data_IF_210201856650
#
_entry.id   IF_210201856650
#
_cell.length_a   1.000
_cell.length_b   1.000
_cell.length_c   1.000
_cell.angle_alpha   90.00
_cell.angle_beta   90.00
_cell.angle_gamma   90.00
#
_symmetry.space_group_name_H-M   'P 1'
#
loop_
_entity.id
_entity.type
_entity.pdbx_description
1 polymer ?
#
# COMPACT_ATOMS: atom_id res chain seq x y z
N UNK A 1 33.73 59.90 79.33
CA UNK A 1 32.43 59.43 80.07
C UNK A 1 31.74 59.29 78.79
N UNK A 2 31.37 57.90 79.60
CA UNK A 2 29.80 56.85 79.19
C UNK A 2 28.93 57.74 78.66
N UNK A 3 27.74 57.54 77.30
CA UNK A 3 26.84 56.42 77.62
C UNK A 3 26.73 56.10 76.16
N UNK A 4 26.31 55.18 75.98
CA UNK A 4 25.11 54.38 75.06
C UNK A 4 24.10 55.32 74.42
N UNK A 5 23.74 54.84 72.78
CA UNK A 5 22.42 53.64 73.25
C UNK A 5 22.35 53.42 71.64
N UNK A 6 21.92 51.97 70.99
CA UNK A 6 21.30 51.72 69.95
C UNK A 6 20.46 52.73 68.90
N UNK A 7 20.34 52.39 67.47
CA UNK A 7 19.40 51.71 67.28
C UNK A 7 19.78 51.42 65.45
N UNK A 8 18.89 50.38 64.92
CA UNK A 8 18.79 49.53 63.89
C UNK A 8 18.68 50.16 62.45
N UNK A 9 18.65 50.26 61.55
CA UNK A 9 18.18 50.80 60.24
C UNK A 9 18.75 50.10 58.83
N UNK A 10 17.98 49.37 57.60
CA UNK A 10 17.95 48.51 57.07
C UNK A 10 19.36 48.44 56.05
N UNK A 11 20.28 47.67 55.66
CA UNK A 11 20.91 47.44 54.13
C UNK A 11 20.33 47.14 53.06
N UNK A 12 20.56 48.23 52.16
CA UNK A 12 19.82 48.58 51.06
C UNK A 12 20.28 47.35 50.32
N UNK A 13 19.31 46.20 49.96
CA UNK A 13 19.85 45.64 48.50
C UNK A 13 19.38 46.21 47.18
N UNK A 14 20.35 46.02 46.24
CA UNK A 14 20.26 46.33 45.22
C UNK A 14 18.90 45.82 44.38
N UNK A 15 17.69 45.92 43.61
CA UNK A 15 16.92 45.27 42.90
C UNK A 15 17.66 44.96 41.49
N UNK A 16 17.63 42.98 41.77
CA UNK A 16 17.42 42.03 41.36
C UNK A 16 16.18 42.30 40.16
N UNK A 17 16.86 42.88 39.35
CA UNK A 17 15.76 42.90 38.12
C UNK A 17 16.40 41.66 37.04
N UNK A 18 16.05 40.86 37.53
CA UNK A 18 16.14 39.54 37.26
C UNK A 18 14.75 39.22 35.90
N UNK A 19 15.15 39.93 34.54
CA UNK A 19 14.30 40.23 33.57
C UNK A 19 13.94 38.61 33.07
N UNK A 20 12.61 38.45 33.81
CA UNK A 20 12.04 36.75 33.44
C UNK A 20 12.01 37.29 31.94
N UNK A 21 12.79 36.54 30.82
CA UNK A 21 12.99 35.78 29.49
C UNK A 21 11.49 35.31 29.27
N UNK A 22 10.50 35.48 29.66
CA UNK A 22 9.26 34.73 29.12
C UNK A 22 9.80 33.84 27.53
N UNK A 23 10.07 32.90 27.66
CA UNK A 23 10.63 32.32 26.08
C UNK A 23 8.94 31.74 26.37
N UNK A 24 8.75 32.96 25.06
CA UNK A 24 7.67 32.90 24.45
C UNK A 24 7.58 31.40 23.87
N UNK A 25 6.71 30.50 23.81
CA UNK A 25 6.83 29.35 22.91
C UNK A 25 6.71 29.20 21.75
N UNK A 26 7.32 28.91 21.00
CA UNK A 26 7.55 29.10 19.43
C UNK A 26 5.99 28.92 19.54
N UNK A 27 5.50 29.75 18.09
CA UNK A 27 4.28 29.65 17.42
C UNK A 27 3.90 28.63 17.24
N UNK A 28 3.08 28.04 16.83
CA UNK A 28 2.42 26.36 17.07
C UNK A 28 2.52 26.70 15.48
N UNK A 29 3.73 25.37 15.27
CA UNK A 29 4.09 24.85 13.83
C UNK A 29 2.84 24.38 12.75
N UNK A 30 3.13 25.39 11.54
CA UNK A 30 1.55 25.10 10.54
C UNK A 30 1.11 23.76 10.51
N UNK A 31 0.00 23.14 10.31
CA UNK A 31 -0.01 21.70 10.56
C UNK A 31 0.28 21.25 8.80
N UNK A 32 0.62 21.79 7.81
CA UNK A 32 1.33 21.87 6.41
C UNK A 32 2.99 21.01 6.72
N UNK A 33 3.27 22.09 7.37
CA UNK A 33 4.64 21.44 8.06
C UNK A 33 5.05 20.23 8.78
N UNK A 34 4.12 20.53 9.84
CA UNK A 34 4.27 19.44 10.50
C UNK A 34 3.57 18.11 10.03
N UNK A 35 3.07 18.04 9.34
CA UNK A 35 2.58 16.71 8.36
C UNK A 35 3.91 16.79 7.80
N UNK A 36 4.43 17.47 6.43
CA UNK A 36 5.61 17.14 5.92
C UNK A 36 6.95 16.48 7.04
N UNK A 37 7.02 17.57 7.81
CA UNK A 37 8.03 16.27 8.81
C UNK A 37 8.02 14.73 9.22
N UNK A 38 6.22 14.59 8.95
CA UNK A 38 6.17 12.90 9.42
C UNK A 38 6.77 11.82 8.37
N UNK A 39 6.90 12.57 6.79
CA UNK A 39 7.60 11.96 5.44
C UNK A 39 8.66 10.84 5.47
N UNK A 40 8.24 9.74 5.73
CA UNK A 40 10.12 9.28 5.79
C UNK A 40 10.71 8.90 4.47
N UNK A 41 11.92 9.19 4.36
CA UNK A 41 12.84 9.22 3.69
C UNK A 41 13.16 10.83 3.14
N UNK A 42 14.01 10.62 1.75
CA UNK A 42 14.37 11.41 1.03
C UNK A 42 13.12 11.15 -0.38
N UNK A 43 13.02 12.83 -1.34
CA UNK A 43 12.13 12.66 -2.60
C UNK A 43 13.37 11.87 -3.41
N UNK A 44 14.22 11.52 -3.56
CA UNK A 44 15.14 10.91 -4.35
C UNK A 44 15.81 9.73 -3.80
N UNK A 45 15.02 9.06 -3.09
CA UNK A 45 15.89 8.04 -2.67
C UNK A 45 14.98 6.39 -3.40
N UNK A 46 14.28 6.95 -4.44
CA UNK A 46 13.66 5.69 -5.71
C UNK A 46 13.94 6.33 -6.78
N UNK A 47 15.11 7.59 -6.90
CA UNK A 47 15.36 7.66 -8.29
C UNK A 47 16.29 7.03 -8.90
N UNK A 48 16.89 5.94 -8.17
CA UNK A 48 18.11 5.70 -9.12
C UNK A 48 17.56 4.07 -9.38
N UNK A 49 15.88 3.95 -9.29
CA UNK A 49 15.36 3.10 -9.46
C UNK A 49 14.48 2.95 -10.59
N UNK A 50 13.70 4.10 -10.11
CA UNK A 50 12.25 4.99 -10.85
C UNK A 50 12.85 6.11 -11.61
N UNK A 51 12.31 6.35 -13.23
CA UNK A 51 12.18 7.37 -14.23
C UNK A 51 11.05 7.81 -14.13
N UNK A 52 10.96 8.90 -13.44
CA UNK A 52 9.36 9.72 -13.83
C UNK A 52 9.26 9.61 -15.53
N UNK A 53 8.21 9.29 -15.63
CA UNK A 53 7.46 9.22 -17.74
C UNK A 53 6.23 10.49 -17.57
N UNK A 54 5.99 10.47 -16.25
CA UNK A 54 4.93 11.62 -16.12
C UNK A 54 4.54 11.80 -14.52
N UNK A 55 4.38 13.13 -14.04
CA UNK A 55 4.00 13.39 -13.24
C UNK A 55 3.01 14.73 -12.95
N UNK A 56 1.98 14.68 -11.25
CA UNK A 56 1.61 15.55 -11.11
C UNK A 56 0.52 16.59 -12.32
N UNK A 57 -0.10 15.36 -13.82
CA UNK A 57 -0.51 15.53 -14.90
C UNK A 57 -2.49 14.96 -14.17
N UNK A 58 -3.06 16.28 -14.74
CA UNK A 58 -4.36 15.92 -14.46
C UNK A 58 -5.21 15.09 -15.21
N UNK A 59 -5.78 13.99 -15.38
CA UNK A 59 -6.67 13.40 -15.91
C UNK A 59 -7.83 14.75 -16.49
N UNK A 60 -8.08 14.75 -18.07
CA UNK A 60 -8.58 15.30 -18.47
C UNK A 60 -10.37 15.16 -18.28
N UNK A 61 -11.12 16.07 -17.64
CA UNK A 61 -12.38 15.87 -17.38
C UNK A 61 -12.64 14.89 -15.77
N UNK A 62 -11.64 15.02 -15.07
CA UNK A 62 -11.37 14.50 -13.71
C UNK A 62 -11.02 15.50 -12.66
N UNK A 63 -11.09 14.89 -11.52
CA UNK A 63 -9.95 15.66 -9.83
C UNK A 63 -9.30 14.46 -9.71
N UNK A 64 -8.71 13.65 -11.08
CA UNK A 64 -7.63 12.85 -10.66
C UNK A 64 -6.06 12.92 -11.21
N UNK A 65 -4.78 13.36 -10.27
CA UNK A 65 -3.77 13.62 -10.40
C UNK A 65 -2.97 12.44 -10.79
N UNK A 66 -2.77 11.93 -12.32
CA UNK A 66 -1.99 11.03 -12.70
C UNK A 66 -0.53 10.83 -12.27
N UNK A 67 0.57 10.16 -12.39
CA UNK A 67 1.65 9.79 -12.16
C UNK A 67 2.12 8.55 -12.91
N UNK A 68 3.26 8.80 -13.28
CA UNK A 68 3.57 7.66 -13.55
C UNK A 68 5.03 6.97 -13.43
N UNK A 69 5.88 6.07 -12.93
CA UNK A 69 7.03 5.92 -12.91
C UNK A 69 7.35 4.75 -13.50
N UNK A 70 8.43 4.58 -14.23
CA UNK A 70 9.08 3.39 -15.34
C UNK A 70 10.20 2.65 -14.36
N UNK A 71 10.39 1.55 -13.79
CA UNK A 71 11.82 0.77 -13.35
C UNK A 71 12.64 1.31 -15.23
N UNK A 72 13.68 1.69 -13.86
CA UNK A 72 15.25 1.67 -15.09
C UNK A 72 15.81 0.48 -15.26
N UNK A 73 16.72 0.20 -16.29
CA UNK A 73 17.52 -0.75 -16.69
C UNK A 73 19.19 -0.63 -15.83
N UNK A 74 19.44 -1.85 -16.18
CA UNK A 74 20.95 -1.77 -15.57
C UNK A 74 21.88 -1.63 -16.92
N UNK A 75 23.66 -1.28 -16.81
CA UNK A 75 24.41 -1.27 -17.81
C UNK A 75 24.03 -2.21 -19.03
N UNK A 76 23.45 -3.04 -18.68
CA UNK A 76 23.41 -4.10 -19.90
C UNK A 76 21.55 -4.18 -20.34
N UNK A 77 21.00 -3.42 -20.02
CA UNK A 77 19.65 -2.81 -20.53
C UNK A 77 18.79 -3.94 -19.36
N UNK A 78 18.91 -4.87 -18.63
CA UNK A 78 18.08 -5.71 -17.90
C UNK A 78 17.45 -4.37 -16.94
N UNK A 79 15.56 -5.41 -16.51
CA UNK A 79 15.00 -4.15 -15.63
C UNK A 79 15.64 -4.66 -14.68
N UNK A 80 15.78 -3.75 -13.60
CA UNK A 80 16.14 -3.54 -12.17
C UNK A 80 15.16 -4.45 -10.98
N UNK A 81 13.98 -4.99 -11.65
CA UNK A 81 13.53 -5.19 -10.55
C UNK A 81 13.67 -6.13 -9.67
N UNK A 82 14.55 -6.71 -9.36
CA UNK A 82 15.37 -7.04 -8.00
C UNK A 82 15.63 -5.89 -7.02
N UNK A 83 16.40 -5.22 -7.56
CA UNK A 83 16.75 -3.72 -6.97
C UNK A 83 15.33 -3.04 -6.17
N UNK A 84 14.69 -3.18 -7.21
CA UNK A 84 13.28 -2.40 -7.01
C UNK A 84 13.00 -2.71 -5.76
N UNK A 85 12.64 -4.21 -5.96
CA UNK A 85 12.36 -5.31 -4.98
C UNK A 85 12.74 -4.76 -3.42
N UNK A 86 14.06 -5.03 -3.02
CA UNK A 86 15.42 -4.79 -2.32
C UNK A 86 15.01 -3.27 -1.50
N UNK A 87 14.84 -2.37 -2.18
CA UNK A 87 14.93 -0.83 -1.59
C UNK A 87 13.38 -0.85 -1.12
N UNK A 88 11.93 -1.61 -1.90
CA UNK A 88 10.65 -1.78 -1.38
C UNK A 88 10.69 -2.34 -0.14
N UNK A 89 11.42 -3.27 -0.38
CA UNK A 89 11.40 -4.23 1.16
C UNK A 89 12.54 -3.39 2.55
N UNK A 90 13.43 -2.73 2.20
CA UNK A 90 14.20 -2.22 3.30
C UNK A 90 12.60 -0.99 3.91
N UNK A 91 11.90 -0.61 3.53
CA UNK A 91 10.94 -0.37 3.92
C UNK A 91 9.68 -0.42 5.22
N UNK A 92 10.02 -1.70 5.08
CA UNK A 92 9.28 -3.00 6.05
C UNK A 92 9.11 -2.04 7.02
N UNK A 93 10.16 -1.88 8.05
CA UNK A 93 10.20 -1.02 9.17
C UNK A 93 9.52 -0.11 9.67
N UNK A 94 9.55 1.25 8.55
CA UNK A 94 8.88 2.16 8.74
C UNK A 94 7.14 1.96 8.68
N UNK A 95 6.72 0.84 7.65
CA UNK A 95 5.47 0.42 7.15
C UNK A 95 4.89 -0.24 8.08
N UNK A 96 5.20 -1.22 8.78
CA UNK A 96 4.80 -2.28 9.86
C UNK A 96 5.05 -1.87 11.36
N UNK A 97 6.02 -0.50 11.98
CA UNK A 97 6.07 -0.35 13.22
C UNK A 97 5.71 0.60 13.42
N UNK A 98 4.87 1.22 14.37
CA UNK A 98 4.81 2.51 15.17
C UNK A 98 5.85 3.21 15.20
N UNK A 99 5.64 4.55 14.79
CA UNK A 99 6.96 5.85 14.92
C UNK A 99 7.66 5.59 16.68
N UNK A 100 6.22 5.83 17.50
CA UNK A 100 6.99 5.83 19.07
C UNK A 100 8.19 4.52 18.94
N UNK A 101 7.90 3.55 18.36
CA UNK A 101 8.57 2.46 19.10
C UNK A 101 9.93 2.55 18.03
N UNK A 102 9.72 2.74 16.94
CA UNK A 102 11.43 3.51 16.51
C UNK A 102 12.01 4.45 16.83
N UNK A 103 11.39 5.31 17.19
CA UNK A 103 11.65 6.26 17.96
C UNK A 103 12.42 5.72 19.49
N UNK A 104 11.72 5.07 20.06
CA UNK A 104 12.37 4.91 21.32
C UNK A 104 13.46 3.66 20.91
N UNK A 105 13.04 2.85 19.98
CA UNK A 105 14.48 2.23 19.56
C UNK A 105 15.73 2.64 19.14
N UNK A 106 15.76 4.07 18.21
CA UNK A 106 16.52 4.83 18.09
C UNK A 106 17.27 5.49 19.70
N UNK A 107 16.67 6.11 20.59
CA UNK A 107 17.09 6.49 21.81
C UNK A 107 17.82 5.49 22.45
N UNK A 108 17.47 4.60 22.38
CA UNK A 108 18.07 3.07 23.21
C UNK A 108 19.38 2.93 22.51
N UNK A 109 19.55 3.45 21.72
CA UNK A 109 20.85 2.83 20.39
C UNK A 109 21.71 4.09 20.58
N UNK A 110 21.29 5.46 21.01
CA UNK A 110 22.46 6.33 21.42
C UNK A 110 22.68 6.41 22.56
N UNK A 111 21.51 5.89 23.72
CA UNK A 111 22.35 5.63 24.75
C UNK A 111 23.50 4.52 25.24
N UNK A 112 23.17 3.60 24.30
CA UNK A 112 23.58 2.24 24.86
C UNK A 112 24.64 1.60 23.86
N UNK A 113 24.83 2.66 22.43
CA UNK A 113 25.35 2.14 21.01
C UNK A 113 25.11 0.53 21.03
N UNK A 114 23.95 -0.20 21.10
CA UNK A 114 23.62 -1.28 20.66
C UNK A 114 22.65 -0.94 19.32
N UNK A 115 22.68 -1.79 18.57
CA UNK A 115 21.42 -2.11 17.57
C UNK A 115 20.24 -2.94 17.60
N UNK A 116 20.73 -3.81 18.74
CA UNK A 116 19.73 -4.95 19.14
C UNK A 116 18.19 -4.78 19.22
N UNK A 117 17.99 -3.79 19.50
CA UNK A 117 16.23 -3.59 20.05
C UNK A 117 16.07 -2.83 17.99
N UNK A 118 16.59 -2.25 17.54
CA UNK A 118 16.18 -1.92 16.10
C UNK A 118 16.72 -3.00 15.24
N UNK A 119 17.34 -4.14 15.34
CA UNK A 119 16.99 -5.28 14.56
C UNK A 119 15.68 -6.12 15.40
N UNK A 120 14.96 -6.28 16.55
CA UNK A 120 14.43 -6.88 16.66
C UNK A 120 13.56 -6.47 15.99
N UNK A 121 12.86 -5.16 15.76
CA UNK A 121 11.99 -4.49 15.25
C UNK A 121 11.73 -5.36 13.74
N UNK A 122 13.07 -4.73 12.79
CA UNK A 122 12.90 -4.92 11.51
C UNK A 122 12.96 -6.44 11.28
N UNK A 123 13.21 -7.47 12.38
CA UNK A 123 12.79 -9.08 12.25
C UNK A 123 10.80 -9.31 12.77
N UNK A 124 10.37 -8.33 13.77
CA UNK A 124 9.07 -8.36 13.76
C UNK A 124 8.18 -7.64 12.92
N UNK A 125 8.71 -6.52 11.95
CA UNK A 125 8.09 -6.20 10.88
C UNK A 125 8.23 -7.31 9.71
N UNK A 126 9.11 -7.69 9.05
CA UNK A 126 8.87 -9.05 8.52
C UNK A 126 7.98 -10.00 8.48
N UNK A 127 7.84 -10.25 9.92
CA UNK A 127 7.39 -11.40 10.45
C UNK A 127 5.30 -10.63 10.19
N UNK A 128 5.15 -9.73 10.43
CA UNK A 128 3.83 -9.47 10.03
C UNK A 128 3.14 -9.66 8.60
N UNK A 129 4.47 -9.87 7.72
CA UNK A 129 3.46 -9.95 6.42
C UNK A 129 3.30 -11.51 6.14
N UNK A 130 2.26 -11.47 5.23
CA UNK A 130 1.46 -13.12 5.12
C UNK A 130 2.65 -13.64 4.09
N UNK A 131 2.11 -15.58 4.59
CA UNK A 131 3.02 -16.22 3.48
C UNK A 131 1.99 -16.48 2.12
N UNK A 132 0.98 -15.84 1.85
CA UNK A 132 0.16 -16.18 0.60
C UNK A 132 0.49 -15.52 -0.63
N UNK A 133 0.83 -16.27 -1.21
CA UNK A 133 1.21 -16.10 -2.86
C UNK A 133 0.26 -14.99 -3.79
N UNK A 134 -1.22 -14.66 -3.35
CA UNK A 134 -1.54 -13.75 -4.18
C UNK A 134 -2.06 -12.92 -2.79
N UNK A 135 -0.95 -12.61 -2.40
CA UNK A 135 -1.23 -11.39 -0.80
C UNK A 135 -0.93 -9.47 -1.95
N UNK A 136 -1.90 -8.86 -1.41
CA UNK A 136 -1.51 -7.49 -2.01
C UNK A 136 -0.79 -6.44 -1.30
N UNK A 137 -0.20 -7.27 -0.13
CA UNK A 137 1.15 -6.54 0.61
C UNK A 137 2.16 -6.40 0.32
N UNK A 138 2.37 -6.51 -0.85
CA UNK A 138 3.56 -6.04 -1.96
C UNK A 138 3.16 -4.19 -2.76
N UNK A 139 2.07 -4.64 -3.12
CA UNK A 139 1.18 -3.07 -3.11
C UNK A 139 1.13 -2.24 -2.56
N UNK A 140 0.59 -2.86 -1.20
CA UNK A 140 0.55 -1.83 0.26
C UNK A 140 2.10 -1.10 0.55
N UNK A 141 3.15 -1.60 0.32
CA UNK A 141 4.04 -1.59 1.08
C UNK A 141 4.88 -0.38 -0.80
N UNK A 142 4.84 -0.75 -1.54
CA UNK A 142 5.19 -0.01 -2.96
C UNK A 142 4.66 1.75 -2.65
N UNK A 143 2.94 1.12 -2.25
CA UNK A 143 2.41 2.34 -2.29
C UNK A 143 2.27 3.46 -1.28
N UNK A 144 3.18 2.60 0.27
CA UNK A 144 3.42 3.53 1.14
C UNK A 144 4.64 3.96 0.86
N UNK A 145 5.80 3.78 -0.16
CA UNK A 145 6.96 3.83 -0.24
C UNK A 145 6.94 5.19 -1.31
N UNK A 146 6.44 4.75 -2.13
CA UNK A 146 6.10 6.17 -3.41
C UNK A 146 4.90 7.68 -2.57
N UNK A 147 3.85 6.82 -1.55
CA UNK A 147 3.43 8.03 -1.06
C UNK A 147 4.47 8.81 0.05
N UNK A 148 5.12 8.07 0.68
CA UNK A 148 6.04 9.16 1.67
C UNK A 148 6.70 10.14 0.79
N UNK A 149 7.47 9.39 0.10
CA UNK A 149 8.98 9.58 -0.77
C UNK A 149 8.46 10.25 -1.66
N UNK A 150 7.68 10.07 -2.69
CA UNK A 150 7.23 10.78 -4.13
C UNK A 150 6.40 11.64 -3.43
N UNK A 151 5.48 11.80 -3.34
CA UNK A 151 4.29 12.76 -2.39
C UNK A 151 4.02 13.70 -1.53
N UNK A 152 5.24 13.15 -0.46
CA UNK A 152 5.17 13.45 0.95
C UNK A 152 4.13 13.44 1.75
N UNK A 153 3.38 12.50 1.07
CA UNK A 153 2.05 12.26 2.55
C UNK A 153 2.31 10.92 3.16
N UNK A 154 2.70 11.21 4.41
CA UNK A 154 2.64 10.56 5.39
C UNK A 154 1.75 9.72 5.80
N UNK A 155 2.24 8.30 6.11
CA UNK A 155 1.19 7.44 6.99
C UNK A 155 0.69 7.59 7.95
N UNK A 156 -0.10 7.91 8.40
CA UNK A 156 -1.15 8.44 9.65
C UNK A 156 -1.11 6.77 11.02
N UNK A 157 -1.07 5.86 10.55
CA UNK A 157 -1.19 4.96 11.14
C UNK A 157 -0.77 3.52 10.68
N UNK A 158 0.06 2.94 11.52
CA UNK A 158 0.40 1.70 11.25
C UNK A 158 -0.45 0.10 11.16
N UNK A 159 -1.33 -0.02 10.35
CA UNK A 159 -2.26 -1.19 10.52
C UNK A 159 -1.57 -2.50 11.22
N UNK A 160 -0.43 -2.41 10.22
CA UNK A 160 0.24 -3.73 10.29
C UNK A 160 0.30 -4.34 11.51
N UNK A 161 0.51 -3.41 12.76
CA UNK A 161 0.78 -3.42 13.95
C UNK A 161 -0.23 -3.90 15.04
N UNK A 162 -1.33 -3.99 14.06
CA UNK A 162 -2.72 -4.44 14.67
C UNK A 162 -2.63 -5.50 14.15
N UNK A 163 -2.06 -5.90 13.14
CA UNK A 163 -2.58 -7.72 13.48
C UNK A 163 -2.33 -8.68 14.33
N UNK A 164 -3.31 -9.84 14.58
CA UNK A 164 -3.47 -10.51 15.47
C UNK A 164 -3.21 -11.70 14.86
N UNK A 165 -3.04 -12.17 13.84
CA UNK A 165 -2.80 -13.30 12.79
C UNK A 165 -2.15 -12.88 11.16
N UNK A 166 -0.94 -12.98 11.25
CA UNK A 166 -0.31 -12.65 9.68
C UNK A 166 -1.23 -12.73 8.34
N UNK A 167 -1.62 -14.33 8.57
CA UNK A 167 -2.91 -15.05 7.27
C UNK A 167 -4.10 -14.33 7.51
N UNK A 168 -4.29 -13.12 8.76
CA UNK A 168 -5.53 -12.00 8.28
C UNK A 168 -4.99 -11.13 7.97
N UNK A 169 -6.30 -10.68 6.60
CA UNK A 169 -6.06 -8.88 6.06
C UNK A 169 -6.43 -8.19 7.19
N UNK A 170 -5.63 -7.05 7.17
CA UNK A 170 -6.69 -6.24 8.01
C UNK A 170 -7.66 -5.60 6.77
N UNK A 171 -8.69 -5.66 6.98
CA UNK A 171 -9.86 -4.87 6.28
C UNK A 171 -9.85 -3.30 6.14
N UNK A 172 -10.36 -2.46 5.37
CA UNK A 172 -10.16 -1.32 5.03
C UNK A 172 -9.01 -1.06 4.03
N UNK A 173 -8.83 0.49 4.05
CA UNK A 173 -7.72 0.75 3.54
C UNK A 173 -6.40 0.24 3.66
N UNK A 174 -5.69 -0.01 2.05
CA UNK A 174 -3.94 -0.43 2.59
C UNK A 174 -3.54 0.33 3.25
N UNK A 175 -3.86 1.92 3.21
CA UNK A 175 -2.74 3.03 3.91
C UNK A 175 -4.05 4.15 4.45
N UNK A 176 -3.81 4.76 5.01
CA UNK A 176 -4.28 6.13 5.71
C UNK A 176 -3.46 6.94 5.76
N UNK A 177 -3.28 7.78 4.49
CA UNK A 177 -2.27 9.37 4.33
C UNK A 177 -3.23 10.66 4.78
N UNK A 178 -1.65 12.09 4.90
CA UNK A 178 -2.27 12.58 5.23
C UNK A 178 -1.66 14.16 4.54
N UNK A 179 -2.45 15.21 3.70
CA UNK A 179 -1.78 16.02 3.00
C UNK A 179 -2.23 17.43 3.81
N UNK A 180 -1.82 18.89 3.13
CA UNK A 180 -2.85 19.88 3.14
C UNK A 180 -2.82 20.76 2.06
N UNK A 181 -4.15 21.05 1.74
CA UNK A 181 -4.30 21.78 0.63
C UNK A 181 -3.76 23.10 0.84
N UNK A 182 -2.24 23.21 0.35
CA UNK A 182 -1.75 24.81 0.52
C UNK A 182 -2.75 25.96 0.06
N UNK A 183 -3.60 25.84 -1.23
CA UNK A 183 -4.48 26.94 -1.13
C UNK A 183 -5.83 27.28 0.00
N UNK A 184 -6.42 26.47 0.41
CA UNK A 184 -7.24 26.30 1.07
C UNK A 184 -7.12 26.19 2.96
N UNK A 185 -5.98 25.27 2.78
CA UNK A 185 -5.59 24.85 4.46
C UNK A 185 -6.40 23.93 5.02
N UNK A 186 -7.14 23.23 3.63
CA UNK A 186 -7.86 22.10 4.36
C UNK A 186 -7.46 20.89 4.91
N UNK A 187 -7.57 19.80 5.72
CA UNK A 187 -6.91 18.50 6.11
C UNK A 187 -7.47 17.47 4.71
N UNK A 188 -6.94 16.96 4.11
CA UNK A 188 -6.79 15.99 3.17
C UNK A 188 -6.28 14.32 4.03
N UNK A 189 -7.36 13.96 3.72
CA UNK A 189 -7.15 12.44 4.21
C UNK A 189 -7.45 11.56 3.13
N UNK A 190 -5.77 11.09 2.91
CA UNK A 190 -6.08 9.56 1.65
C UNK A 190 -6.45 8.43 1.47
N UNK A 191 -7.22 7.97 1.52
CA UNK A 191 -7.33 6.30 1.53
C UNK A 191 -6.90 5.77 0.30
N UNK A 192 -5.37 4.75 0.87
CA UNK A 192 -4.47 4.19 -0.26
C UNK A 192 -5.60 2.58 -0.40
N UNK A 193 -5.00 2.61 -2.27
CA UNK A 193 -5.54 1.69 -2.05
C UNK A 193 -4.38 0.90 -3.33
N UNK A 194 -4.13 -0.33 -3.63
CA UNK A 194 -2.66 -0.97 -4.30
C UNK A 194 -3.26 -1.61 -4.89
N UNK A 195 -3.01 -2.30 -6.20
CA UNK A 195 -3.33 -3.44 -7.12
C UNK A 195 -2.39 -3.87 -8.02
N UNK A 196 -1.53 -4.68 -7.66
CA UNK A 196 -0.44 -5.51 -8.75
C UNK A 196 -0.67 -6.34 -9.66
N UNK A 197 -1.42 -6.49 -11.01
CA UNK A 197 -2.00 -7.49 -11.29
C UNK A 197 -1.54 -7.32 -13.19
N UNK A 198 -1.40 -8.51 -13.55
CA UNK A 198 -0.93 -8.38 -14.80
C UNK A 198 -1.57 -7.56 -16.15
N UNK A 199 -2.61 -7.26 -16.00
CA UNK A 199 -3.36 -5.91 -17.19
C UNK A 199 -3.89 -4.86 -16.18
N UNK A 200 -3.53 -3.80 -16.86
CA UNK A 200 -3.67 -2.47 -16.62
C UNK A 200 -5.08 -2.33 -15.95
N UNK A 201 -6.12 -2.38 -17.39
CA UNK A 201 -7.61 -2.59 -17.20
C UNK A 201 -8.37 -2.90 -15.99
N UNK A 202 -7.81 -4.52 -15.70
CA UNK A 202 -8.08 -5.09 -14.39
C UNK A 202 -7.11 -4.45 -13.09
N UNK A 203 -6.51 -3.71 -13.10
CA UNK A 203 -5.69 -3.44 -12.05
C UNK A 203 -6.52 -2.06 -11.14
N UNK A 204 -6.92 -1.15 -12.64
CA UNK A 204 -7.50 0.31 -12.54
C UNK A 204 -8.80 -0.76 -12.05
N UNK A 205 -9.64 -1.13 -12.74
CA UNK A 205 -11.36 -1.61 -11.96
C UNK A 205 -11.07 -2.26 -10.95
N UNK A 206 -10.05 -3.01 -10.28
CA UNK A 206 -10.53 -3.23 -9.04
C UNK A 206 -9.81 -2.46 -8.08
N UNK A 207 -8.82 -1.91 -8.14
CA UNK A 207 -8.53 -0.27 -7.43
C UNK A 207 -9.51 0.58 -7.19
N UNK A 208 -10.49 1.35 -8.36
CA UNK A 208 -11.52 1.99 -8.73
C UNK A 208 -12.60 1.30 -7.52
N UNK A 209 -12.57 0.07 -7.61
CA UNK A 209 -13.96 -0.32 -6.98
C UNK A 209 -13.60 -0.67 -5.58
N UNK A 210 -12.44 -0.86 -5.22
CA UNK A 210 -12.03 -1.13 -3.56
C UNK A 210 -12.23 0.42 -2.89
N UNK A 211 -11.42 1.39 -3.74
CA UNK A 211 -11.57 2.76 -2.96
C UNK A 211 -12.99 3.69 -2.96
N UNK A 212 -13.62 3.02 -3.83
CA UNK A 212 -15.10 3.52 -3.88
C UNK A 212 -15.80 3.68 -2.32
N UNK A 213 -16.24 2.35 -2.14
CA UNK A 213 -17.01 2.97 -0.67
C UNK A 213 -16.48 3.87 0.03
N UNK A 214 -14.88 3.48 0.52
CA UNK A 214 -14.74 4.64 1.65
C UNK A 214 -14.18 6.32 1.43
N UNK A 215 -14.25 6.69 -0.44
CA UNK A 215 -14.91 7.68 -1.03
C UNK A 215 -16.45 7.90 -0.72
N UNK A 216 -17.71 7.19 -0.64
CA UNK A 216 -18.47 7.43 -1.35
C UNK A 216 -19.69 7.28 -0.27
N UNK A 217 -19.12 6.50 0.25
CA UNK A 217 -19.95 5.55 1.63
C UNK A 217 -19.59 6.45 2.87
N UNK A 218 -20.35 6.86 4.04
CA UNK A 218 -20.08 7.56 5.02
C UNK A 218 -19.64 6.11 6.08
N UNK A 219 -20.39 5.32 6.30
CA UNK A 219 -19.97 4.16 7.10
C UNK A 219 -19.03 3.37 6.57
N UNK A 220 -18.16 3.15 5.49
CA UNK A 220 -17.15 2.08 4.91
C UNK A 220 -15.69 2.67 5.43
N UNK A 221 -15.77 3.56 5.69
CA UNK A 221 -14.03 4.07 6.35
C UNK A 221 -14.56 4.60 7.82
N UNK A 222 -15.38 4.40 8.11
CA UNK A 222 -16.15 4.71 9.90
C UNK A 222 -14.49 3.62 10.41
N UNK A 223 -14.73 2.85 10.62
CA UNK A 223 -14.04 1.67 10.91
C UNK A 223 -12.31 2.28 11.24
N UNK A 224 -11.52 2.48 9.58
CA UNK A 224 -10.67 3.24 9.99
C UNK A 224 -10.01 4.32 10.43
N UNK A 225 -11.33 5.40 10.31
CA UNK A 225 -11.71 6.68 11.21
C UNK A 225 -11.28 6.18 12.71
N UNK A 226 -12.07 5.22 13.29
CA UNK A 226 -11.76 4.79 14.50
C UNK A 226 -10.66 4.32 15.03
N UNK A 227 -9.91 3.67 14.31
CA UNK A 227 -8.68 3.18 14.83
C UNK A 227 -7.46 4.69 14.93
N UNK A 228 -7.81 5.52 13.29
CA UNK A 228 -7.01 6.78 13.40
C UNK A 228 -7.29 7.19 14.48
N UNK A 229 -8.50 7.72 14.85
CA UNK A 229 -8.49 8.13 15.83
C UNK A 229 -7.71 7.49 17.69
N UNK A 230 -7.59 6.43 17.78
CA UNK A 230 -7.28 5.72 18.94
C UNK A 230 -5.81 5.20 18.29
N UNK A 231 -5.33 5.38 17.68
CA UNK A 231 -4.07 4.69 17.08
C UNK A 231 -3.12 5.42 16.45
N UNK A 232 -3.79 6.57 16.11
CA UNK A 232 -2.76 7.55 15.46
C UNK A 232 -1.45 7.82 16.51
N UNK A 233 -0.02 7.36 15.75
CA UNK A 233 1.19 7.47 16.09
C UNK A 233 1.75 8.51 15.20
N UNK A 234 1.66 10.03 16.14
CA UNK A 234 2.48 11.07 14.86
C UNK A 234 3.55 11.56 15.27
N UNK A 235 4.54 11.04 16.30
CA UNK A 235 5.43 11.57 16.82
C UNK A 235 5.51 13.12 17.79
N UNK A 236 4.58 13.98 18.05
CA UNK A 236 3.95 14.80 18.50
C UNK A 236 2.28 14.63 19.33
N UNK A 237 2.39 14.79 20.40
CA UNK A 237 0.91 15.25 20.71
C UNK A 237 0.16 16.41 20.69
N UNK A 238 0.82 17.30 20.29
CA UNK A 238 -0.02 18.89 19.69
C UNK A 238 -0.63 18.41 18.52
N UNK A 239 0.07 17.47 17.43
CA UNK A 239 -0.21 16.94 16.19
C UNK A 239 -1.37 15.82 16.09
N UNK A 240 -1.33 15.15 16.96
CA UNK A 240 -2.07 14.00 17.20
C UNK A 240 -3.70 14.68 17.96
N UNK A 241 -3.58 15.76 18.32
CA UNK A 241 -4.63 16.23 19.04
C UNK A 241 -5.13 17.29 18.15
N UNK A 242 -4.15 18.03 17.37
CA UNK A 242 -4.85 18.51 16.04
C UNK A 242 -5.90 18.04 15.53
N UNK A 243 -5.02 16.72 14.61
CA UNK A 243 -5.84 15.59 13.94
C UNK A 243 -6.94 14.93 14.27
N UNK A 244 -7.09 14.80 15.63
CA UNK A 244 -8.29 14.15 16.37
C UNK A 244 -9.46 15.19 15.96
N UNK A 245 -9.24 16.31 16.15
CA UNK A 245 -10.19 17.49 16.05
C UNK A 245 -11.15 17.54 14.20
N UNK A 246 -10.21 17.39 13.71
CA UNK A 246 -10.85 16.97 12.14
C UNK A 246 -11.55 15.63 12.07
N UNK A 247 -11.04 14.76 12.82
CA UNK A 247 -11.91 13.74 12.84
C UNK A 247 -13.00 13.33 13.50
N UNK A 248 -13.51 14.74 14.44
CA UNK A 248 -14.64 14.97 15.60
C UNK A 248 -15.89 15.77 15.21
N UNK A 249 -17.25 14.85 14.29
CA UNK A 249 -18.07 15.57 13.59
C UNK A 249 -18.86 16.75 14.48
N UNK A 250 -18.35 16.68 16.11
CA UNK A 250 -18.89 17.91 17.07
C UNK A 250 -17.82 19.23 16.75
N UNK A 251 -16.94 19.16 16.34
CA UNK A 251 -15.66 20.18 16.03
C UNK A 251 -15.41 20.67 14.85
N UNK A 252 -15.67 22.62 14.62
CA UNK A 252 -15.43 23.01 13.50
C UNK A 252 -14.73 22.54 12.75
N UNK A 253 -13.13 22.16 12.69
CA UNK A 253 -12.25 21.63 11.90
C UNK A 253 -12.47 20.60 10.98
N UNK A 254 -13.47 19.76 11.42
CA UNK A 254 -13.97 18.42 10.69
C UNK A 254 -14.91 19.14 9.18
N UNK A 255 -15.69 20.12 9.53
CA UNK A 255 -15.82 21.30 7.92
C UNK A 255 -14.93 21.01 7.16
N UNK A 256 -13.33 21.37 7.80
CA UNK A 256 -12.21 21.22 6.85
C UNK A 256 -11.27 19.76 6.27
N UNK A 257 -11.94 19.28 6.90
CA UNK A 257 -11.86 17.77 6.40
C UNK A 257 -12.45 17.43 4.94
N UNK A 258 -11.27 16.65 4.14
CA UNK A 258 -11.26 16.21 2.82
C UNK A 258 -11.24 15.22 2.29
N UNK A 259 -11.72 14.35 2.18
CA UNK A 259 -11.80 12.77 1.71
C UNK A 259 -11.34 12.76 0.30
N UNK A 260 -9.64 12.29 0.02
CA UNK A 260 -9.18 11.87 -1.17
C UNK A 260 -9.10 10.45 -1.36
N UNK A 261 -8.69 10.02 -2.71
CA UNK A 261 -8.16 8.09 -2.87
C UNK A 261 -6.63 8.67 -3.36
N UNK A 262 -5.88 7.55 -3.03
CA UNK A 262 -4.49 7.73 -3.47
C UNK A 262 -4.38 6.03 -3.72
N UNK A 263 -4.45 5.93 -5.29
CA UNK A 263 -4.66 4.44 -6.17
C UNK A 263 -2.85 4.55 -6.79
N UNK A 264 -2.98 3.03 -6.37
CA UNK A 264 -1.58 2.60 -7.03
C UNK A 264 -1.97 0.98 -8.03
N UNK A 265 -1.34 1.11 -9.26
CA UNK A 265 -1.61 -0.45 -9.92
C UNK A 265 0.18 -0.57 -10.64
N UNK A 266 0.27 -1.28 -10.35
CA UNK A 266 1.42 -2.43 -10.86
C UNK A 266 0.87 -3.04 -11.69
N UNK A 267 1.51 -2.93 -13.13
CA UNK A 267 1.14 -3.91 -14.16
C UNK A 267 2.17 -4.62 -14.92
N UNK A 268 1.94 -5.19 -15.98
CA UNK A 268 3.06 -6.10 -17.38
C UNK A 268 2.78 -4.89 -18.23
N UNK A 269 4.20 -4.49 -18.51
CA UNK A 269 4.61 -3.85 -19.61
C UNK A 269 5.55 -4.53 -20.56
N UNK A 270 4.91 -4.80 -21.71
CA UNK A 270 5.54 -5.41 -23.01
C UNK A 270 6.39 -4.26 -23.57
N UNK A 271 6.88 -3.45 -23.18
CA UNK A 271 7.78 -2.60 -23.15
C UNK A 271 9.64 -2.64 -22.72
N UNK A 272 9.22 -3.58 -21.47
CA UNK A 272 10.23 -4.15 -20.78
C UNK A 272 10.98 -4.92 -21.74
N UNK A 273 12.43 -4.89 -21.64
CA UNK A 273 13.01 -6.04 -22.52
C UNK A 273 12.91 -7.31 -21.71
N UNK A 274 12.95 -8.70 -21.99
CA UNK A 274 12.97 -9.85 -21.23
C UNK A 274 14.34 -10.50 -20.58
N UNK A 275 15.35 -9.65 -21.12
CA UNK A 275 16.49 -9.88 -20.74
C UNK A 275 17.72 -8.94 -21.24
N UNK A 276 18.87 -9.04 -21.26
CA UNK A 276 19.90 -8.24 -22.02
C UNK A 276 19.67 -7.96 -23.25
N UNK A 277 19.36 -6.14 -22.81
CA UNK A 277 18.80 -5.46 -24.35
C UNK A 277 19.96 -4.24 -24.76
N UNK A 278 19.96 -3.77 -25.76
CA UNK A 278 20.55 -2.02 -25.59
C UNK A 278 19.18 -1.11 -25.92
N UNK A 279 18.74 -1.63 -25.23
CA UNK A 279 17.02 -0.76 -24.94
C UNK A 279 17.53 0.21 -24.03
N UNK A 280 17.77 1.74 -24.19
CA UNK A 280 18.06 3.00 -23.48
C UNK A 280 16.30 3.28 -22.40
N UNK A 281 17.01 3.55 -21.14
CA UNK A 281 15.65 4.22 -20.37
C UNK A 281 14.65 5.03 -20.83
N UNK A 282 15.67 5.92 -21.55
CA UNK A 282 14.84 7.03 -22.14
C UNK A 282 13.89 6.52 -23.60
N UNK A 283 14.53 5.87 -24.36
CA UNK A 283 13.46 4.79 -25.20
C UNK A 283 12.58 4.19 -24.68
N UNK A 284 12.47 3.60 -24.03
CA UNK A 284 11.64 2.52 -22.81
C UNK A 284 10.25 3.56 -22.03
N UNK A 285 10.93 4.84 -21.71
CA UNK A 285 9.77 6.03 -21.20
C UNK A 285 9.23 6.83 -22.52
N UNK A 286 9.59 6.63 -23.49
CA UNK A 286 9.15 7.35 -24.81
C UNK A 286 8.06 6.31 -25.40
N UNK A 287 7.82 4.98 -24.89
CA UNK A 287 7.42 3.73 -25.53
C UNK A 287 6.30 3.60 -24.08
N UNK A 288 6.39 3.97 -23.18
CA UNK A 288 5.41 3.59 -21.90
C UNK A 288 4.79 5.18 -22.17
N UNK A 289 5.24 6.43 -22.33
CA UNK A 289 4.48 7.59 -22.35
C UNK A 289 3.22 7.69 -23.89
N UNK A 290 3.69 6.96 -24.70
CA UNK A 290 2.76 6.89 -25.26
C UNK A 290 1.78 6.13 -25.46
N UNK A 291 1.77 4.83 -24.15
CA UNK A 291 0.66 4.36 -23.61
C UNK A 291 -0.04 4.93 -22.47
N UNK A 292 0.71 5.82 -22.18
CA UNK A 292 -0.54 6.60 -21.51
C UNK A 292 -1.36 7.18 -21.02
N UNK A 293 -1.94 7.76 -22.44
CA UNK A 293 -3.10 8.00 -23.01
C UNK A 293 -4.49 7.18 -22.68
N UNK A 294 -4.37 6.12 -23.19
CA UNK A 294 -5.14 4.54 -22.97
C UNK A 294 -5.27 4.47 -20.92
N UNK A 295 -4.21 4.52 -20.47
CA UNK A 295 -4.47 4.09 -18.87
C UNK A 295 -4.96 5.19 -18.59
N UNK A 296 -4.91 6.40 -18.81
CA UNK A 296 -5.67 7.68 -18.26
C UNK A 296 -7.29 7.49 -18.90
N UNK A 297 -7.28 7.08 -19.79
CA UNK A 297 -8.44 6.33 -20.84
C UNK A 297 -9.14 5.93 -19.69
N UNK A 298 -8.73 4.16 -19.17
CA UNK A 298 -9.19 3.37 -18.64
C UNK A 298 -9.53 4.03 -17.08
N UNK A 299 -8.53 5.12 -16.71
CA UNK A 299 -9.58 5.66 -15.27
C UNK A 299 -10.03 6.35 -15.55
N UNK A 300 -10.64 7.62 -16.36
CA UNK A 300 -11.48 8.09 -16.55
C UNK A 300 -12.60 7.43 -16.86
N UNK A 301 -12.69 6.53 -18.13
CA UNK A 301 -14.00 5.78 -17.93
C UNK A 301 -14.30 5.28 -16.64
N UNK A 302 -12.91 4.46 -15.78
CA UNK A 302 -13.87 3.63 -14.69
C UNK A 302 -14.45 5.05 -13.33
N UNK A 303 -14.06 5.98 -13.26
CA UNK A 303 -14.13 6.51 -12.14
C UNK A 303 -16.05 7.54 -12.51
N UNK A 304 -16.42 7.87 -14.07
CA UNK A 304 -17.97 8.00 -14.03
C UNK A 304 -18.27 6.65 -14.10
N UNK A 305 -18.02 5.26 -14.50
CA UNK A 305 -19.04 4.16 -14.09
C UNK A 305 -19.06 3.95 -12.43
N UNK A 306 -18.02 4.54 -11.61
CA UNK A 306 -17.79 4.41 -10.38
C UNK A 306 -18.76 5.38 -9.43
N UNK A 307 -18.68 6.79 -10.16
CA UNK A 307 -19.43 8.14 -9.73
C UNK A 307 -18.76 8.65 -8.71
N UNK A 308 -17.07 8.62 -9.31
CA UNK A 308 -16.33 9.48 -8.45
C UNK A 308 -16.02 10.65 -8.75
N UNK A 309 -16.49 11.21 -10.17
CA UNK A 309 -16.13 12.29 -10.35
C UNK A 309 -15.94 13.29 -9.83
N UNK A 310 -16.49 13.72 -8.53
CA UNK A 310 -16.50 15.00 -8.00
C UNK A 310 -15.31 14.37 -6.63
N UNK A 311 -14.65 13.20 -6.66
CA UNK A 311 -13.33 12.89 -5.65
C UNK A 311 -12.06 13.30 -5.92
N UNK A 312 -11.08 13.91 -5.71
CA UNK A 312 -9.54 14.00 -6.59
C UNK A 312 -9.11 12.95 -5.70
N UNK A 313 -7.99 12.86 -6.52
CA UNK A 313 -7.16 11.57 -5.80
C UNK A 313 -5.48 11.59 -6.57
N UNK A 314 -4.60 10.78 -6.16
CA UNK A 314 -3.24 10.60 -6.92
C UNK A 314 -3.94 8.97 -7.53
N UNK A 315 -3.12 8.91 -8.82
CA UNK A 315 -3.23 7.78 -9.42
C UNK A 315 -1.94 7.39 -9.81
N UNK A 316 -1.04 6.51 -9.56
CA UNK A 316 0.30 6.37 -9.36
C UNK A 316 0.38 4.83 -10.14
N UNK A 317 0.97 4.77 -11.64
CA UNK A 317 1.22 4.08 -12.79
C UNK A 317 2.52 3.64 -12.57
N UNK A 318 2.67 2.48 -11.95
CA UNK A 318 4.30 1.78 -11.95
C UNK A 318 4.32 0.37 -13.10
N UNK A 319 4.42 0.44 -14.08
CA UNK A 319 4.42 -0.44 -15.36
C UNK A 319 5.64 -1.47 -14.16
N UNK A 320 5.84 -2.78 -14.66
CA UNK A 320 6.54 -3.59 -14.33
C UNK A 320 7.09 -4.63 -15.53
N UNK A 321 8.77 -5.41 -15.61
CA UNK A 321 8.26 -7.06 -16.42
C UNK A 321 7.42 -7.83 -16.23
N UNK A 322 7.35 -7.67 -15.20
CA UNK A 322 6.28 -8.93 -14.58
C UNK A 322 5.49 -8.74 -13.33
N UNK A 323 4.27 -8.15 -13.09
CA UNK A 323 3.91 -8.35 -11.34
C UNK A 323 3.86 -9.62 -10.90
N UNK A 324 3.94 -11.00 -11.08
CA UNK A 324 4.01 -11.76 -10.98
C UNK A 324 5.57 -11.74 -10.48
N UNK A 325 6.47 -11.75 -10.71
CA UNK A 325 7.65 -11.79 -10.67
C UNK A 325 8.40 -10.63 -9.08
N UNK A 326 7.62 -9.10 -9.53
CA UNK A 326 7.27 -8.74 -8.42
C UNK A 326 6.95 -9.23 -6.94
N UNK A 327 5.59 -9.34 -6.89
CA UNK A 327 5.37 -10.62 -5.73
C UNK A 327 5.81 -11.16 -5.71
N UNK A 328 6.60 -11.90 -6.33
CA UNK A 328 7.19 -13.72 -6.02
C UNK A 328 8.74 -13.35 -5.44
N UNK A 329 9.22 -11.86 -5.95
CA UNK A 329 10.24 -11.41 -5.75
C UNK A 329 10.40 -10.64 -4.31
N UNK A 330 9.63 -9.94 -3.68
CA UNK A 330 9.17 -9.14 -2.88
C UNK A 330 9.08 -10.32 -1.15
N UNK A 331 8.53 -11.35 -1.54
CA UNK A 331 8.07 -12.95 -0.41
C UNK A 331 9.43 -13.27 -0.13
N UNK A 332 10.21 -13.20 -1.70
CA UNK A 332 11.48 -13.99 -1.11
C UNK A 332 12.19 -12.89 -0.47
N UNK A 333 12.40 -11.50 -0.85
CA UNK A 333 13.01 -10.97 0.35
C UNK A 333 12.65 -10.40 0.93
N UNK A 334 11.50 -10.75 1.71
CA UNK A 334 10.89 -10.48 2.87
C UNK A 334 11.11 -11.68 3.79
N UNK A 335 11.36 -12.80 3.21
CA UNK A 335 11.86 -14.01 3.96
C UNK A 335 10.43 -15.16 4.27
N UNK A 336 9.47 -14.73 3.94
CA UNK A 336 7.87 -15.17 4.23
C UNK A 336 8.18 -16.25 3.18
N UNK A 337 8.61 -17.25 3.77
CA UNK A 337 8.32 -18.87 3.23
C UNK A 337 6.94 -19.00 4.04
N UNK A 338 6.15 -20.61 2.76
CA UNK A 338 5.22 -20.84 3.42
C UNK A 338 5.83 -21.80 4.46
N UNK A 339 5.23 -21.94 6.15
CA UNK A 339 5.49 -22.89 6.62
C UNK A 339 4.80 -24.16 5.89
N UNK A 340 6.26 -25.42 5.92
CA UNK A 340 5.83 -26.94 5.38
C UNK A 340 4.84 -27.42 6.21
N UNK A 341 3.71 -27.64 5.76
CA UNK A 341 2.82 -28.60 6.30
C UNK A 341 3.63 -29.55 7.59
N UNK A 342 3.02 -29.37 8.78
CA UNK A 342 3.51 -30.22 9.66
C UNK A 342 3.04 -31.53 9.39
N UNK A 343 4.40 -32.33 8.78
CA UNK A 343 4.60 -34.11 9.24
C UNK A 343 3.45 -34.59 10.20
N UNK A 344 2.73 -35.30 9.43
CA UNK A 344 1.75 -36.02 10.06
C UNK A 344 2.31 -36.97 11.52
N UNK A 345 1.91 -37.01 12.58
CA UNK A 345 2.90 -37.48 13.92
C UNK A 345 3.15 -39.12 13.04
N UNK A 346 4.51 -39.20 13.37
CA UNK A 346 4.84 -40.25 13.13
C UNK A 346 4.36 -41.32 13.99
N UNK A 347 3.34 -42.05 13.36
CA UNK A 347 2.84 -43.36 14.08
C UNK A 347 3.82 -44.52 14.59
N UNK A 348 4.23 -44.30 16.04
CA UNK A 348 4.73 -45.39 16.50
C UNK A 348 4.49 -46.64 16.76
N UNK A 349 5.04 -47.25 15.81
CA UNK A 349 4.51 -48.93 15.59
C UNK A 349 5.07 -49.56 17.25
N UNK A 350 4.30 -50.43 17.53
CA UNK A 350 4.68 -50.94 18.38
C UNK A 350 5.81 -52.22 18.17
N UNK A 351 6.82 -52.24 19.37
CA UNK A 351 7.81 -53.38 19.06
C UNK A 351 7.17 -55.09 19.11
N UNK A 352 8.06 -55.46 17.81
CA UNK A 352 7.73 -57.33 17.67
C UNK A 352 9.44 -57.70 17.50
N UNK A 353 9.19 -58.80 18.26
CA UNK A 353 9.96 -59.76 18.83
C UNK A 353 11.15 -60.26 17.65
N UNK A 354 12.05 -60.36 17.79
CA UNK A 354 13.56 -61.26 17.09
C UNK A 354 13.27 -62.70 16.54
N UNK A 355 14.01 -63.48 16.00
CA UNK A 355 13.77 -63.88 14.29
C UNK A 355 14.35 -65.52 14.86
N UNK A 356 14.00 -66.22 13.89
CA UNK A 356 14.06 -67.63 13.49
C UNK A 356 14.38 -68.18 11.97
N UNK A 357 15.67 -68.55 11.46
CA UNK A 357 16.27 -68.77 10.62
C UNK A 357 15.44 -69.38 9.06
N UNK A 358 16.40 -69.16 7.95
CA UNK A 358 17.15 -69.90 7.21
C UNK A 358 16.34 -70.93 6.04
N UNK A 359 16.60 -70.51 4.63
CA UNK A 359 17.00 -71.69 3.83
C UNK A 359 17.61 -70.53 2.40
N UNK A 360 18.07 -71.24 1.50
CA UNK A 360 18.46 -70.63 -0.11
C UNK A 360 18.60 -71.71 -0.64
N UNK A 361 19.03 -71.74 -1.94
CA UNK A 361 18.66 -70.81 -3.32
C UNK A 361 18.06 -71.00 -4.53
N UNK A 362 18.09 -70.63 -5.24
CA UNK A 362 18.51 -70.94 -6.92
C UNK A 362 17.08 -70.97 -8.03
N UNK A 363 17.99 -70.91 -9.38
CA UNK A 363 16.77 -69.76 -9.83
C UNK A 363 16.08 -70.11 -11.55
N UNK A 364 15.96 -69.04 -11.97
CA UNK A 364 15.57 -69.15 -13.95
C UNK A 364 14.38 -68.27 -13.97
N UNK A 365 15.42 -67.17 -15.06
CA UNK A 365 14.75 -66.38 -16.26
C UNK A 365 13.93 -66.92 -17.24
N UNK A 366 13.49 -66.11 -18.07
CA UNK A 366 13.68 -64.83 -18.73
C UNK A 366 11.97 -64.03 -19.05
N UNK A 367 12.19 -63.13 -19.60
CA UNK A 367 11.58 -62.01 -20.19
C UNK A 367 10.94 -62.69 -21.05
N UNK A 368 8.98 -62.09 -21.68
CA UNK A 368 8.80 -61.95 -22.70
C UNK A 368 7.94 -60.55 -23.01
N UNK A 369 8.45 -59.44 -23.84
CA UNK A 369 7.55 -58.75 -24.44
C UNK A 369 6.54 -58.89 -24.97
N UNK A 370 5.21 -57.87 -25.05
CA UNK A 370 3.96 -58.00 -25.67
C UNK A 370 3.31 -56.42 -25.66
N UNK A 371 3.46 -55.50 -26.95
CA UNK A 371 2.72 -54.95 -27.38
C UNK A 371 1.54 -54.70 -27.57
N UNK A 372 0.30 -54.31 -27.22
CA UNK A 372 -0.84 -53.54 -28.54
C UNK A 372 -1.45 -52.94 -27.86
N UNK A 373 -1.57 -51.32 -28.67
CA UNK A 373 -2.89 -50.90 -29.30
C UNK A 373 -4.03 -50.65 -28.62
N UNK A 374 -4.34 -49.25 -28.40
CA UNK A 374 -5.75 -48.14 -28.54
C UNK A 374 -7.13 -48.58 -28.14
N UNK A 375 -7.41 -48.07 -27.58
CA UNK A 375 -8.70 -47.25 -27.92
C UNK A 375 -9.33 -45.36 -26.54
N UNK A 376 -9.60 -44.65 -27.01
CA UNK A 376 -10.14 -43.55 -26.02
C UNK A 376 -11.24 -43.60 -25.15
N UNK A 377 -10.68 -43.03 -24.49
CA UNK A 377 -11.85 -42.71 -22.97
C UNK A 377 -12.53 -41.31 -23.52
N UNK A 378 -13.82 -41.79 -23.33
CA UNK A 378 -15.16 -40.83 -23.29
C UNK A 378 -15.16 -39.88 -23.02
N UNK A 379 -15.77 -38.96 -23.20
CA UNK A 379 -16.26 -37.41 -22.74
C UNK A 379 -17.09 -37.73 -21.85
N UNK A 380 -17.27 -36.47 -20.42
CA UNK A 380 -18.11 -36.50 -19.48
C UNK A 380 -18.44 -35.05 -19.94
N UNK A 381 -19.59 -34.58 -20.19
CA UNK A 381 -20.44 -33.40 -19.77
C UNK A 381 -20.84 -33.06 -18.43
N UNK A 382 -21.10 -31.74 -18.50
CA UNK A 382 -21.88 -31.00 -17.25
C UNK A 382 -23.26 -30.85 -17.62
N UNK A 383 -23.75 -30.87 -17.34
CA UNK A 383 -25.81 -30.63 -17.38
C UNK A 383 -25.90 -29.07 -17.43
N UNK A 384 -26.72 -28.25 -18.38
CA UNK A 384 -27.70 -27.12 -18.32
C UNK A 384 -28.66 -27.10 -17.87
N UNK A 385 -29.47 -26.74 -17.18
CA UNK A 385 -30.76 -26.64 -16.92
C UNK A 385 -31.31 -25.24 -18.20
N UNK A 386 -32.72 -25.72 -18.46
CA UNK A 386 -33.37 -25.44 -19.75
C UNK A 386 -34.64 -23.89 -19.42
N UNK A 387 -34.38 -23.32 -20.44
CA UNK A 387 -35.35 -22.07 -21.09
C UNK A 387 -36.58 -22.05 -21.07
N UNK A 388 -37.23 -21.21 -20.60
CA UNK A 388 -38.86 -20.99 -20.87
C UNK A 388 -38.48 -19.52 -21.64
N UNK A 389 -40.08 -19.41 -22.75
CA UNK A 389 -40.10 -18.76 -23.65
C UNK A 389 -41.04 -17.62 -23.31
N UNK A 390 -40.51 -16.51 -24.32
CA UNK A 390 -41.78 -15.63 -24.49
C UNK A 390 -42.91 -15.48 -24.86
N UNK A 391 -44.26 -14.72 -24.39
CA UNK A 391 -45.11 -14.81 -25.51
C UNK A 391 -45.22 -12.77 -26.38
N UNK A 392 -45.70 -12.86 -27.59
CA UNK A 392 -45.69 -12.35 -28.43
C UNK A 392 -46.44 -10.81 -28.33
N UNK A 393 -46.72 -10.01 -28.99
CA UNK A 393 -47.15 -8.54 -29.13
C UNK A 393 -47.94 -9.22 -30.15
N UNK A 394 -48.92 -8.41 -30.43
CA UNK A 394 -49.71 -8.46 -31.65
C UNK A 394 -49.84 -7.19 -32.43
N UNK A 395 -49.89 -7.15 -33.99
CA UNK A 395 -49.87 -6.25 -34.83
C UNK A 395 -51.10 -6.01 -35.76
N UNK A 396 -51.87 -4.96 -35.91
CA UNK A 396 -52.08 -4.13 -37.22
C UNK A 396 -53.36 -2.97 -36.53
N UNK A 397 -53.67 -2.21 -36.90
CA UNK A 397 -53.98 -1.77 -38.34
C UNK A 397 -53.43 -0.24 -38.41
N UNK A 398 -52.68 0.30 -39.80
CA UNK A 398 -53.16 1.83 -40.02
C UNK A 398 -54.89 2.37 -40.78
N UNK A 399 -55.10 3.44 -40.58
CA UNK A 399 -54.70 3.97 -41.68
C UNK A 399 -54.74 5.36 -41.58
N UNK A 400 -53.87 6.28 -42.60
CA UNK A 400 -54.21 7.34 -43.40
C UNK A 400 -54.22 8.76 -42.68
N UNK A 401 -53.62 9.94 -43.71
CA UNK A 401 -54.17 11.19 -43.78
C UNK A 401 -52.60 12.62 -43.13
N UNK A 402 -51.58 12.35 -44.34
CA UNK A 402 -50.83 13.89 -44.75
C UNK A 402 -52.03 15.23 -43.90
N UNK A 403 -51.48 16.70 -44.27
CA UNK A 403 -49.91 16.57 -43.85
C UNK A 403 -49.85 18.22 -43.12
N UNK A 404 -48.92 19.16 -42.87
CA UNK A 404 -48.74 20.38 -42.63
C UNK A 404 -48.27 20.57 -41.22
N UNK A 405 -46.68 21.36 -41.20
CA UNK A 405 -46.11 22.33 -41.91
C UNK A 405 -45.37 23.23 -41.03
N UNK A 406 -44.44 23.39 -41.46
CA UNK A 406 -42.84 23.96 -40.85
C UNK A 406 -43.44 25.32 -39.85
N UNK A 407 -42.39 24.95 -38.98
CA UNK A 407 -41.90 26.14 -38.24
C UNK A 407 -40.30 25.96 -37.74
#
# INVERSE_FOLDING_TARGET
MTTSVDATGPAVTPPDNASATTTVAPPPEPLEEALKRLARGTPTALAGLLQDVESHVIVDGTQVTAHCHCLKLDGNGRPRIQDLVKVVAEHVLDYAIPRSRIREAAEEFERTRSTQKLMRLAEEAKSLFTDLDQSGEGGELLLFALAEKVLQLPQLICKMSLKTNTRMHVHGADGLHAGVDAATGKLLLYWGESKVYGDVTSAVRECLASVRPMLAEHSAGQRDLQLLQRHADLDSPALEAALKKFLDPDAEEFNSLQFRGLCLVGFDCDAYPKGASTTQVAALAQQIAATLPTWKGHVKKRISEEKLDAFAMHFLFVPVPSADDFRQLLRDELGVRKQAAANPPIAVAAPASTPTAVATPAPAAPSVAAASAKAPRARRVPTAPVSQVTPRKPRAAKPKGNPNGAA
#
